data_IF_062156206290
#
_entry.id   IF_062156206290
#
_cell.length_a   1.000
_cell.length_b   1.000
_cell.length_c   1.000
_cell.angle_alpha   90.00
_cell.angle_beta   90.00
_cell.angle_gamma   90.00
#
_symmetry.space_group_name_H-M   'P 1'
#
loop_
_entity.id
_entity.type
_entity.pdbx_description
1 polymer ?
#
# COMPACT_ATOMS: atom_id res chain seq x y z
N UNK A 1 -0.81 6.51 12.73
CA UNK A 1 -0.32 7.51 11.86
C UNK A 1 -0.68 7.43 10.27
N UNK A 2 -0.91 7.79 9.78
CA UNK A 2 -1.77 8.24 8.35
C UNK A 2 -0.79 8.52 7.02
N UNK A 3 -0.50 7.78 6.18
CA UNK A 3 0.18 7.66 5.35
C UNK A 3 0.55 8.12 3.99
N UNK A 4 -1.41 7.92 3.73
CA UNK A 4 -1.67 9.42 2.56
C UNK A 4 -2.59 9.89 3.61
N UNK A 5 -1.95 11.40 3.01
CA UNK A 5 -2.68 12.47 2.74
C UNK A 5 -2.98 13.17 2.22
N UNK A 6 -4.00 14.04 2.04
CA UNK A 6 -4.24 15.33 0.84
C UNK A 6 -4.44 14.51 -0.76
N UNK A 7 -5.25 13.37 -0.38
CA UNK A 7 -5.89 12.50 -1.23
C UNK A 7 -7.40 13.02 -1.66
N UNK A 8 -7.76 13.05 -2.96
CA UNK A 8 -9.29 13.19 -3.13
C UNK A 8 -9.73 12.15 -4.29
N UNK A 9 -11.01 12.16 -4.28
CA UNK A 9 -11.27 11.39 -5.15
C UNK A 9 -12.00 12.38 -6.94
N UNK A 10 -11.62 11.93 -7.89
CA UNK A 10 -11.92 13.56 -9.25
C UNK A 10 -13.17 12.11 -9.25
N UNK A 11 -13.78 11.03 -9.23
CA UNK A 11 -15.01 10.18 -9.42
C UNK A 11 -14.83 9.24 -8.57
N UNK A 12 -15.85 7.87 -8.89
CA UNK A 12 -16.26 7.17 -8.50
C UNK A 12 -14.70 5.46 -8.14
N UNK A 13 -14.22 6.32 -9.50
CA UNK A 13 -12.89 5.02 -9.78
C UNK A 13 -11.71 5.82 -9.91
N UNK A 14 -11.54 7.11 -9.61
CA UNK A 14 -10.44 7.75 -10.08
C UNK A 14 -10.00 8.59 -8.46
N UNK A 15 -8.48 7.79 -7.89
CA UNK A 15 -8.08 8.90 -6.96
C UNK A 15 -6.84 9.39 -7.55
N UNK A 16 -6.77 11.37 -6.61
CA UNK A 16 -5.73 11.78 -6.92
C UNK A 16 -5.15 11.96 -5.71
N UNK A 17 -3.53 11.90 -5.43
CA UNK A 17 -2.75 12.44 -3.88
C UNK A 17 -1.52 13.46 -4.89
N UNK A 18 -0.80 13.82 -4.35
CA UNK A 18 0.37 14.35 -4.57
C UNK A 18 1.14 13.56 -3.45
N UNK A 19 2.18 13.23 -3.98
CA UNK A 19 3.84 12.54 -3.87
C UNK A 19 4.55 13.36 -2.91
N UNK A 20 3.99 13.40 -1.32
CA UNK A 20 4.54 13.89 -0.56
C UNK A 20 6.36 13.71 -0.08
N UNK A 21 6.92 15.18 -0.50
CA UNK A 21 8.74 14.35 -0.13
C UNK A 21 9.06 13.54 1.67
N UNK A 22 8.60 13.16 2.40
CA UNK A 22 8.30 12.56 3.21
C UNK A 22 8.12 11.11 2.94
N UNK A 23 7.85 10.65 2.22
CA UNK A 23 7.47 9.06 1.91
C UNK A 23 8.69 8.62 0.62
N UNK A 24 9.52 9.40 0.43
CA UNK A 24 10.83 9.50 -0.74
C UNK A 24 11.55 8.35 -0.09
N UNK A 25 11.98 7.54 -0.85
CA UNK A 25 13.12 6.59 -0.99
C UNK A 25 13.99 6.98 -2.00
N UNK A 26 14.86 6.22 -2.61
CA UNK A 26 16.25 6.22 -3.20
C UNK A 26 16.04 6.82 -4.62
N UNK A 27 14.44 6.41 -5.22
CA UNK A 27 14.50 6.98 -6.79
C UNK A 27 12.88 6.98 -6.95
N UNK A 28 12.28 7.98 -6.12
CA UNK A 28 10.80 7.96 -5.99
C UNK A 28 10.22 7.22 -4.55
N UNK A 29 8.56 7.34 -4.71
CA UNK A 29 8.21 7.08 -3.97
C UNK A 29 8.29 6.03 -3.19
N UNK A 30 8.20 5.50 -1.64
CA UNK A 30 8.81 4.46 -1.02
C UNK A 30 7.60 3.40 -1.48
N UNK A 31 7.55 1.99 -1.95
CA UNK A 31 6.61 1.54 -2.63
C UNK A 31 5.51 0.71 -1.87
N UNK A 32 5.89 1.15 -0.55
CA UNK A 32 4.53 0.55 0.43
C UNK A 32 3.84 2.12 0.59
N UNK A 33 4.23 3.13 0.25
CA UNK A 33 3.42 4.03 0.08
C UNK A 33 2.28 3.92 -1.32
N UNK A 34 3.34 3.85 -2.21
CA UNK A 34 2.71 3.44 -3.51
C UNK A 34 1.47 2.08 -2.95
N UNK A 35 1.50 1.47 -3.01
CA UNK A 35 0.82 -0.04 -2.13
C UNK A 35 -0.42 0.78 -1.45
N UNK A 36 -0.04 1.48 -0.19
CA UNK A 36 -1.36 1.92 0.38
C UNK A 36 -2.13 2.63 -0.88
N UNK A 37 -1.22 3.24 -1.39
CA UNK A 37 -2.48 4.69 -2.38
C UNK A 37 -3.24 3.47 -3.48
N UNK A 38 -2.49 2.39 -3.98
CA UNK A 38 -3.28 1.67 -5.31
C UNK A 38 -4.07 0.74 -4.47
N UNK A 39 -3.74 0.51 -2.83
CA UNK A 39 -4.78 -0.56 -2.44
C UNK A 39 -6.17 0.79 -1.61
N UNK A 40 -6.01 1.92 -1.57
CA UNK A 40 -7.24 2.64 -1.32
C UNK A 40 -8.04 2.53 -2.58
N UNK A 41 -7.61 3.34 -3.55
CA UNK A 41 -7.73 3.50 -5.05
C UNK A 41 -8.75 1.56 -5.16
N UNK A 42 -8.33 0.48 -4.86
CA UNK A 42 -9.35 -0.77 -5.02
C UNK A 42 -10.12 -0.74 -4.26
N UNK A 43 -9.88 -0.35 -2.59
CA UNK A 43 -10.95 -0.89 -1.52
C UNK A 43 -12.67 -0.16 -2.55
N UNK A 44 -12.43 1.43 -2.43
CA UNK A 44 -13.39 2.15 -3.09
C UNK A 44 -14.17 1.42 -3.91
N UNK A 45 -14.05 0.64 -4.81
CA UNK A 45 -14.27 -0.45 -6.19
C UNK A 45 -15.28 -1.31 -5.50
N UNK A 46 -14.91 -1.40 -3.87
CA UNK A 46 -15.58 -2.59 -3.32
C UNK A 46 -16.85 -2.04 -1.95
N UNK A 47 -17.72 -2.25 -3.04
CA UNK A 47 -19.30 -2.15 -2.09
C UNK A 47 -19.81 -2.99 -1.34
N UNK A 48 -18.59 -3.66 -0.64
CA UNK A 48 -19.28 -4.86 0.28
C UNK A 48 -18.12 -4.35 1.82
N UNK A 49 -18.52 -3.61 2.51
CA UNK A 49 -17.70 -3.34 4.08
C UNK A 49 -16.68 -4.88 4.65
N UNK A 50 -17.59 -5.58 4.44
CA UNK A 50 -17.84 -7.04 5.27
C UNK A 50 -16.40 -7.69 3.94
N UNK A 51 -15.74 -7.32 2.78
CA UNK A 51 -14.72 -7.95 1.89
C UNK A 51 -13.33 -6.88 2.23
N UNK A 52 -12.46 -7.84 3.09
CA UNK A 52 -10.99 -7.57 3.23
C UNK A 52 -10.17 -7.80 2.17
N UNK A 53 -8.81 -7.11 2.25
CA UNK A 53 -8.14 -7.47 1.07
C UNK A 53 -7.93 -9.10 1.55
N UNK A 54 -7.48 -9.87 0.08
CA UNK A 54 -6.99 -10.82 0.59
C UNK A 54 -5.54 -10.82 -0.15
N UNK A 55 -5.09 -10.61 -1.40
CA UNK A 55 -4.48 -10.39 -2.13
C UNK A 55 -3.82 -9.00 -2.71
N UNK A 56 -2.31 -8.73 -2.71
CA UNK A 56 -2.13 -7.31 -3.57
C UNK A 56 -1.10 -7.73 -4.47
N UNK A 57 -1.08 -7.79 -6.08
CA UNK A 57 0.12 -7.63 -6.45
C UNK A 57 0.28 -6.26 -7.16
N UNK A 58 1.75 -5.92 -7.35
CA UNK A 58 2.14 -4.02 -7.92
C UNK A 58 3.05 -4.79 -8.67
N UNK A 59 3.22 -4.57 -9.96
CA UNK A 59 4.48 -4.18 -10.44
C UNK A 59 4.57 -2.82 -11.32
N UNK A 60 5.69 -2.69 -10.62
CA UNK A 60 6.72 -1.39 -10.63
C UNK A 60 6.64 -0.63 -11.94
N UNK A 61 6.35 -0.02 -12.41
CA UNK A 61 6.75 0.42 -14.22
C UNK A 61 7.66 1.52 -14.42
N UNK A 62 7.64 2.51 -13.25
CA UNK A 62 8.49 3.63 -13.10
C UNK A 62 8.31 4.32 -11.69
N UNK A 63 9.81 5.10 -11.29
CA UNK A 63 9.64 5.75 -9.94
C UNK A 63 8.72 6.81 -10.35
N UNK A 64 8.08 7.10 -8.90
CA UNK A 64 7.15 8.35 -8.50
C UNK A 64 7.59 9.17 -8.08
N UNK A 65 8.05 10.41 -8.72
CA UNK A 65 8.15 11.46 -8.03
C UNK A 65 7.72 12.73 -7.13
N UNK A 66 7.87 13.56 -6.96
CA UNK A 66 7.04 14.65 -6.57
C UNK A 66 6.21 15.26 -7.31
N UNK A 67 5.26 15.02 -7.30
CA UNK A 67 3.92 15.94 -7.85
C UNK A 67 2.88 15.12 -7.89
N UNK A 68 1.74 15.39 -8.44
CA UNK A 68 0.36 14.60 -8.65
C UNK A 68 0.24 12.93 -9.04
N UNK A 69 -0.53 12.39 -8.13
CA UNK A 69 -0.38 10.73 -8.85
C UNK A 69 -1.82 10.67 -9.00
N UNK A 70 -2.03 10.24 -10.15
CA UNK A 70 -3.48 9.51 -10.68
C UNK A 70 -3.61 7.86 -10.48
N UNK A 71 -4.35 7.04 -9.75
CA UNK A 71 -4.50 5.82 -9.01
C UNK A 71 -6.12 5.79 -9.95
N UNK A 72 -5.98 5.67 -11.15
CA UNK A 72 -7.63 4.86 -11.69
C UNK A 72 -8.12 3.44 -11.76
N UNK A 73 -9.02 3.23 -10.72
CA UNK A 73 -9.24 1.25 -11.02
C UNK A 73 -10.33 0.93 -11.59
N UNK A 74 -10.71 -0.40 -11.36
CA UNK A 74 -11.52 -1.08 -12.47
C UNK A 74 -12.17 -2.33 -11.58
N UNK A 75 -13.00 -3.07 -11.58
CA UNK A 75 -13.79 -3.96 -10.96
C UNK A 75 -13.73 -5.02 -11.63
N UNK A 76 -12.78 -5.86 -12.07
CA UNK A 76 -12.70 -6.78 -13.37
C UNK A 76 -14.04 -7.96 -13.26
N UNK A 77 -14.28 -8.52 -11.83
CA UNK A 77 -15.42 -9.49 -11.36
C UNK A 77 -15.33 -9.77 -10.32
N UNK A 78 -16.59 -9.91 -10.54
CA UNK A 78 -17.46 -9.64 -8.70
C UNK A 78 -18.38 -11.31 -8.15
N UNK A 79 -17.83 -11.92 -7.36
CA UNK A 79 -18.56 -13.00 -6.94
C UNK A 79 -19.18 -13.21 -5.67
N UNK A 80 -19.97 -14.00 -5.60
CA UNK A 80 -20.39 -14.32 -4.01
C UNK A 80 -19.49 -14.11 -2.77
N UNK A 81 -18.30 -14.05 -2.82
CA UNK A 81 -17.15 -13.62 -1.73
C UNK A 81 -16.05 -13.36 -2.24
N UNK A 82 -15.99 -13.20 -3.32
CA UNK A 82 -14.87 -12.61 -4.02
C UNK A 82 -14.72 -11.05 -4.84
N UNK A 83 -14.02 -10.58 -4.35
CA UNK A 83 -13.94 -9.13 -5.51
C UNK A 83 -12.49 -8.96 -6.11
N UNK A 84 -12.36 -8.97 -7.77
CA UNK A 84 -10.66 -8.86 -8.61
C UNK A 84 -10.99 -7.41 -9.25
N UNK A 85 -10.08 -6.64 -8.76
CA UNK A 85 -9.71 -5.49 -8.81
C UNK A 85 -8.81 -5.35 -9.69
N UNK A 86 -8.45 -3.94 -10.10
CA UNK A 86 -7.50 -3.73 -10.98
C UNK A 86 -7.07 -2.33 -10.82
N UNK A 87 -5.79 -1.70 -10.65
CA UNK A 87 -5.58 0.19 -11.09
C UNK A 87 -4.74 -0.02 -11.41
N UNK A 88 -4.56 1.50 -12.13
CA UNK A 88 -3.50 1.77 -13.37
C UNK A 88 -3.25 2.50 -12.05
N UNK A 89 -1.82 3.49 -11.86
CA UNK A 89 -1.13 4.53 -11.01
C UNK A 89 -0.22 4.98 -12.15
N UNK A 90 -0.49 6.52 -12.25
CA UNK A 90 0.39 7.53 -13.11
C UNK A 90 0.37 8.77 -13.04
N UNK A 91 1.86 9.07 -13.38
CA UNK A 91 2.05 10.59 -13.43
C UNK A 91 1.63 11.34 -14.88
N UNK A 92 2.00 12.53 -14.80
CA UNK A 92 1.74 13.02 -16.50
C UNK A 92 2.57 12.37 -17.13
N UNK A 93 3.88 11.96 -17.02
CA UNK A 93 4.87 11.27 -18.16
C UNK A 93 4.31 9.77 -18.08
N UNK A 94 3.06 9.48 -17.52
CA UNK A 94 2.81 7.98 -18.09
C UNK A 94 2.55 7.31 -16.84
N UNK A 95 2.22 6.02 -17.43
CA UNK A 95 2.11 4.51 -16.42
C UNK A 95 3.54 4.87 -14.98
N UNK A 96 3.02 4.81 -14.02
CA UNK A 96 3.97 4.48 -12.85
C UNK A 96 3.90 2.73 -12.25
N UNK A 97 2.93 2.36 -11.66
CA UNK A 97 2.47 0.73 -11.49
C UNK A 97 1.28 0.57 -12.00
N UNK A 98 1.10 -0.71 -12.52
CA UNK A 98 0.27 -1.66 -12.27
C UNK A 98 -0.25 -2.53 -11.06
N UNK A 99 -1.52 -2.83 -10.78
CA UNK A 99 -1.88 -3.15 -9.61
C UNK A 99 -3.01 -4.50 -9.54
N UNK A 100 -3.01 -5.54 -9.03
CA UNK A 100 -4.19 -6.25 -9.13
C UNK A 100 -4.50 -6.69 -7.77
N UNK A 101 -5.93 -6.51 -7.32
CA UNK A 101 -6.25 -6.42 -5.77
C UNK A 101 -7.24 -7.68 -5.95
N UNK A 102 -6.97 -9.12 -4.87
CA UNK A 102 -8.83 -9.92 -4.05
C UNK A 102 -8.68 -9.47 -3.14
N UNK A 103 -10.22 -8.92 -2.74
CA UNK A 103 -10.86 -8.70 -2.15
C UNK A 103 -11.97 -9.62 -1.81
N UNK A 104 -11.90 -10.39 -0.16
CA UNK A 104 -12.53 -11.50 -0.20
C UNK A 104 -13.26 -11.54 1.03
N UNK A 105 -14.48 -11.70 1.39
CA UNK A 105 -15.42 -11.98 2.59
C UNK A 105 -15.20 -13.46 2.76
N UNK A 106 -14.66 -13.40 4.32
CA UNK A 106 -13.88 -14.53 4.61
C UNK A 106 -14.96 -14.97 5.92
N UNK A 107 -15.12 -15.84 6.16
CA UNK A 107 -15.88 -16.63 7.53
C UNK A 107 -15.00 -17.21 8.43
N UNK A 108 -15.70 -17.47 9.95
CA UNK A 108 -14.15 -17.82 10.34
C UNK A 108 -14.40 -19.48 10.01
N UNK A 109 -12.92 -19.86 9.87
CA UNK A 109 -12.57 -21.37 9.67
C UNK A 109 -11.42 -21.66 10.68
N UNK A 110 -11.27 -23.14 11.12
CA UNK A 110 -10.40 -23.19 11.61
C UNK A 110 -8.50 -22.84 11.10
N UNK A 111 -7.61 -22.15 12.26
CA UNK A 111 -6.56 -21.10 11.92
C UNK A 111 -5.11 -22.82 11.99
N UNK A 112 -4.93 -22.99 10.74
CA UNK A 112 -3.35 -23.65 11.67
C UNK A 112 -2.35 -23.29 10.63
N UNK A 113 -1.84 -22.73 12.09
CA UNK A 113 -0.19 -22.21 11.12
C UNK A 113 0.91 -23.51 11.65
N UNK A 114 1.30 -23.49 10.42
CA UNK A 114 2.85 -24.28 10.52
C UNK A 114 4.02 -23.68 10.40
N UNK A 115 3.98 -22.38 10.59
CA UNK A 115 5.35 -21.58 11.23
C UNK A 115 5.23 -20.97 12.76
N UNK A 116 5.98 -21.06 13.30
CA UNK A 116 6.72 -20.95 14.54
C UNK A 116 7.09 -19.16 14.54
N UNK A 117 6.67 -18.90 15.00
CA UNK A 117 7.17 -17.11 15.03
C UNK A 117 8.79 -17.33 15.43
N UNK A 118 9.23 -16.44 15.42
CA UNK A 118 10.88 -16.32 15.66
C UNK A 118 10.99 -15.84 16.72
N UNK A 119 12.17 -16.28 17.82
CA UNK A 119 12.41 -15.62 18.79
C UNK A 119 13.00 -14.53 19.01
N UNK A 120 12.72 -13.20 19.44
CA UNK A 120 13.35 -11.75 19.13
C UNK A 120 12.80 -11.18 20.40
N UNK A 121 13.84 -10.51 21.02
CA UNK A 121 13.73 -9.44 21.75
C UNK A 121 13.00 -8.42 21.56
N UNK A 122 11.92 -8.00 22.76
CA UNK A 122 11.16 -7.17 23.28
C UNK A 122 11.13 -6.38 22.43
N UNK A 123 10.09 -5.23 21.65
CA UNK A 123 10.58 -4.16 21.26
C UNK A 123 10.93 -2.87 21.98
N UNK A 124 10.31 -2.66 23.42
CA UNK A 124 10.57 -1.83 24.27
C UNK A 124 12.77 -2.28 24.70
N UNK A 125 12.89 -3.22 24.79
CA UNK A 125 14.65 -3.77 24.76
C UNK A 125 15.74 -3.41 22.97
N UNK A 126 14.96 -3.32 22.29
CA UNK A 126 15.54 -2.56 20.80
C UNK A 126 15.96 -1.21 21.01
N UNK A 127 17.03 -0.82 20.46
CA UNK A 127 17.18 0.50 20.06
C UNK A 127 16.83 0.86 18.77
N UNK A 128 15.91 2.39 19.06
CA UNK A 128 15.38 2.72 17.58
C UNK A 128 16.56 2.90 16.62
N UNK A 129 15.85 2.83 14.82
CA UNK A 129 16.64 2.71 13.88
C UNK A 129 16.84 4.44 13.90
N UNK A 130 17.95 5.07 13.68
CA UNK A 130 18.46 6.43 13.41
C UNK A 130 17.25 6.90 12.38
N UNK A 131 16.76 7.95 12.81
CA UNK A 131 16.01 9.08 11.81
C UNK A 131 17.10 9.49 10.91
N UNK A 132 16.82 10.07 9.92
CA UNK A 132 17.20 11.13 8.83
C UNK A 132 18.59 10.10 7.98
N UNK A 133 17.84 9.13 7.64
CA UNK A 133 19.03 8.56 6.45
C UNK A 133 18.93 8.81 4.85
N UNK A 134 19.28 9.92 5.06
CA UNK A 134 19.49 11.10 3.80
C UNK A 134 19.91 10.15 2.02
N UNK A 135 19.13 9.77 1.52
CA UNK A 135 18.28 10.90 0.69
C UNK A 135 16.84 10.25 1.09
N UNK A 136 16.92 8.79 2.49
CA UNK A 136 15.41 8.19 2.20
C UNK A 136 14.79 8.80 3.53
N UNK A 137 13.67 9.24 3.31
CA UNK A 137 13.15 9.72 4.36
C UNK A 137 11.60 9.45 4.81
N UNK A 138 11.48 8.16 4.08
CA UNK A 138 9.87 7.52 4.47
C UNK A 138 9.98 6.56 5.48
N UNK A 139 11.76 6.66 6.61
CA UNK A 139 11.72 6.21 7.50
C UNK A 139 11.66 7.02 8.68
N UNK A 140 11.17 7.98 8.42
CA UNK A 140 11.01 9.05 9.76
C UNK A 140 9.12 9.14 10.07
N UNK A 141 8.92 8.24 8.82
CA UNK A 141 7.42 7.85 9.27
C UNK A 141 7.51 7.15 10.22
N UNK A 142 8.22 6.21 10.32
CA UNK A 142 7.85 5.12 11.32
C UNK A 142 8.57 4.74 12.26
N UNK A 143 8.43 4.15 13.60
CA UNK A 143 9.58 3.83 14.81
C UNK A 143 9.64 2.36 14.48
N UNK A 144 11.24 2.39 13.91
CA UNK A 144 11.22 0.97 13.14
C UNK A 144 12.50 0.77 14.34
N UNK A 145 12.63 -1.03 14.76
CA UNK A 145 13.83 -1.53 15.80
C UNK A 145 13.90 -2.74 14.84
N UNK A 146 15.15 -2.95 15.04
CA UNK A 146 15.82 -3.85 14.37
C UNK A 146 15.74 -5.07 14.89
N UNK A 147 14.99 -5.95 14.67
CA UNK A 147 14.88 -7.86 15.75
C UNK A 147 15.34 -8.16 14.86
N UNK A 148 16.65 -8.82 15.98
CA UNK A 148 17.18 -10.23 15.46
C UNK A 148 16.52 -11.43 15.57
N UNK A 149 16.42 -12.60 15.20
CA UNK A 149 15.26 -13.75 15.59
C UNK A 149 15.18 -14.63 14.15
#
# INVERSE_FOLDING_TARGET
MQLLKDYSWLNETTLVAAMDPTVAAFSGAFGGWVAAHALLAAQRLVDEPAALPLSLNIDFLRGIVPGDVVSTGELIHSTRSLRFVQVATAQAEGDCARTSAIFARRRATDDIASVTMPMCAAPEELAPVAANIAPVTWVDSFDLRMAAG
#
